data_IF_067739595288
#
_entry.id   IF_067739595288
#
_cell.length_a   1.000
_cell.length_b   1.000
_cell.length_c   1.000
_cell.angle_alpha   90.00
_cell.angle_beta   90.00
_cell.angle_gamma   90.00
#
_symmetry.space_group_name_H-M   'P 1'
#
loop_
_entity.id
_entity.type
_entity.pdbx_description
1 polymer ?
#
# COMPACT_ATOMS: atom_id res chain seq x y z
N UNK A 1 -19.69 -32.81 6.00
CA UNK A 1 -18.87 -32.35 7.13
C UNK A 1 -17.58 -31.99 6.54
N UNK A 2 -17.14 -31.33 6.58
CA UNK A 2 -15.86 -30.53 6.60
C UNK A 2 -15.71 -28.61 6.90
N UNK A 3 -15.88 -28.83 8.42
CA UNK A 3 -15.18 -27.87 8.57
C UNK A 3 -14.57 -27.50 9.87
N UNK A 4 -13.64 -27.14 9.91
CA UNK A 4 -12.67 -27.06 10.88
C UNK A 4 -11.09 -26.66 10.71
N UNK A 5 -10.88 -26.12 9.35
CA UNK A 5 -9.26 -25.69 9.04
C UNK A 5 -9.36 -24.19 8.56
N UNK A 6 -10.69 -23.54 7.85
CA UNK A 6 -10.37 -22.28 7.60
C UNK A 6 -10.06 -21.52 9.24
N UNK A 7 -11.18 -21.75 10.11
CA UNK A 7 -10.51 -20.88 10.88
C UNK A 7 -9.29 -20.87 12.13
N UNK A 8 -8.24 -21.96 11.74
CA UNK A 8 -7.19 -22.36 12.24
C UNK A 8 -6.16 -21.25 11.97
N UNK A 9 -6.30 -21.41 10.57
CA UNK A 9 -4.95 -20.18 9.94
C UNK A 9 -5.31 -18.45 9.60
N UNK A 10 -6.47 -18.46 9.90
CA UNK A 10 -6.91 -16.80 10.42
C UNK A 10 -6.60 -16.83 12.16
N UNK A 11 -6.39 -17.86 12.91
CA UNK A 11 -6.40 -17.58 14.68
C UNK A 11 -5.07 -17.58 14.61
N UNK A 12 -4.25 -18.74 13.77
CA UNK A 12 -2.55 -18.52 13.48
C UNK A 12 -2.19 -17.35 13.54
N UNK A 13 -2.63 -16.58 12.38
CA UNK A 13 -2.15 -15.24 12.25
C UNK A 13 -2.51 -14.07 13.13
N UNK A 14 -4.08 -14.28 13.76
CA UNK A 14 -4.01 -13.60 14.66
C UNK A 14 -3.30 -13.53 16.06
N UNK A 15 -2.34 -14.79 16.20
CA UNK A 15 -1.67 -14.91 17.06
C UNK A 15 0.01 -14.94 17.02
N UNK A 16 -0.08 -14.48 15.66
CA UNK A 16 1.30 -13.83 15.59
C UNK A 16 1.78 -12.87 16.26
N UNK A 17 2.92 -13.19 17.19
CA UNK A 17 3.75 -12.03 18.24
C UNK A 17 4.44 -11.10 17.19
N UNK A 18 3.73 -9.94 16.86
CA UNK A 18 4.66 -8.49 16.14
C UNK A 18 5.97 -8.40 15.98
N UNK A 19 6.55 -9.17 17.31
CA UNK A 19 8.19 -9.07 16.78
C UNK A 19 9.00 -9.97 16.38
N UNK A 20 8.16 -11.09 15.20
CA UNK A 20 8.85 -12.13 14.57
C UNK A 20 7.66 -12.18 13.44
N UNK A 21 6.90 -11.40 12.99
CA UNK A 21 5.88 -10.90 12.05
C UNK A 21 6.83 -10.95 10.91
N UNK A 22 8.52 -11.21 10.70
CA UNK A 22 9.12 -11.05 9.54
C UNK A 22 9.32 -12.24 9.01
N UNK A 23 9.41 -13.10 9.97
CA UNK A 23 10.07 -14.46 9.69
C UNK A 23 8.98 -15.70 9.79
N UNK A 24 7.49 -15.63 10.19
CA UNK A 24 6.78 -16.46 10.33
C UNK A 24 5.47 -16.25 9.60
N UNK A 25 5.86 -15.04 9.32
CA UNK A 25 4.71 -14.60 8.20
C UNK A 25 4.32 -15.04 7.01
N UNK A 26 5.48 -14.82 6.27
CA UNK A 26 5.50 -15.41 5.05
C UNK A 26 5.00 -16.78 4.34
N UNK A 27 5.37 -17.96 4.99
CA UNK A 27 4.80 -18.81 4.75
C UNK A 27 3.37 -19.49 5.38
N UNK A 28 3.03 -18.66 5.99
CA UNK A 28 1.35 -18.63 6.37
C UNK A 28 0.04 -17.48 5.52
N UNK A 29 1.62 -16.52 5.13
CA UNK A 29 0.90 -15.72 3.91
C UNK A 29 0.20 -16.66 2.83
N UNK A 30 1.16 -17.16 2.72
CA UNK A 30 1.20 -17.89 0.94
C UNK A 30 -0.08 -18.89 0.56
N UNK A 31 -1.04 -19.01 1.96
CA UNK A 31 -1.66 -20.30 2.28
C UNK A 31 -2.97 -19.75 2.24
N UNK A 32 -3.00 -18.21 3.03
CA UNK A 32 -4.41 -18.17 3.77
C UNK A 32 -4.98 -17.28 2.18
N UNK A 33 -3.83 -16.34 1.62
CA UNK A 33 -5.12 -15.56 0.30
C UNK A 33 -5.57 -16.18 -0.64
N UNK A 34 -5.73 -17.82 -0.81
CA UNK A 34 -6.28 -18.34 -1.54
C UNK A 34 -7.50 -18.76 -1.27
N UNK A 35 -8.08 -19.33 0.18
CA UNK A 35 -9.35 -19.53 0.81
C UNK A 35 -10.10 -18.26 0.93
N UNK A 36 -9.56 -16.84 1.03
CA UNK A 36 -10.43 -15.93 1.11
C UNK A 36 -10.63 -14.66 -0.16
N UNK A 37 -9.85 -15.56 -1.24
CA UNK A 37 -9.95 -14.62 -2.58
C UNK A 37 -8.70 -13.54 -2.73
N UNK A 38 -7.93 -13.22 -1.67
CA UNK A 38 -7.07 -12.35 -1.60
C UNK A 38 -5.78 -13.19 -2.41
N UNK A 39 -5.29 -11.96 -3.69
CA UNK A 39 -4.23 -11.93 -4.31
C UNK A 39 -2.92 -12.79 -3.49
N UNK A 40 -1.90 -13.75 -3.32
CA UNK A 40 -1.18 -13.83 -2.93
C UNK A 40 0.12 -12.97 -4.05
N UNK A 41 0.83 -11.85 -3.19
CA UNK A 41 1.80 -11.31 -4.42
C UNK A 41 3.15 -11.85 -3.32
N UNK A 42 4.43 -12.68 -3.65
CA UNK A 42 5.57 -12.94 -3.40
C UNK A 42 6.52 -11.65 -2.28
N UNK A 43 6.83 -11.35 -1.51
CA UNK A 43 7.75 -10.49 -0.55
C UNK A 43 8.35 -9.49 -1.69
N UNK A 44 8.49 -8.67 -2.02
CA UNK A 44 9.12 -7.39 -2.30
C UNK A 44 8.68 -7.59 -4.36
N UNK A 45 7.64 -8.05 -4.73
CA UNK A 45 7.61 -8.20 -5.94
C UNK A 45 6.67 -6.74 -6.36
N UNK A 46 6.91 -6.43 -7.73
CA UNK A 46 6.44 -5.32 -8.33
C UNK A 46 4.93 -5.54 -8.32
N UNK A 47 4.23 -6.61 -8.45
CA UNK A 47 3.00 -6.30 -8.21
C UNK A 47 2.28 -6.39 -6.22
N UNK A 48 2.66 -6.61 -5.69
CA UNK A 48 2.71 -7.09 -4.31
C UNK A 48 2.95 -5.33 -4.15
N UNK A 49 4.03 -4.25 -4.44
CA UNK A 49 4.54 -3.46 -4.19
C UNK A 49 3.30 -2.24 -4.88
N UNK A 50 2.61 -2.82 -6.08
CA UNK A 50 1.32 -1.96 -6.83
C UNK A 50 -0.14 -1.91 -5.81
N UNK A 51 0.14 -3.32 -5.09
CA UNK A 51 -1.06 -3.66 -4.23
C UNK A 51 -0.93 -2.47 -3.09
N UNK A 52 0.35 -2.73 -2.33
CA UNK A 52 0.27 -1.89 -0.94
C UNK A 52 0.14 -0.29 -1.34
N UNK A 53 0.78 0.29 -2.30
CA UNK A 53 0.45 1.63 -2.94
C UNK A 53 -0.94 1.68 -3.03
N UNK A 54 -1.75 0.83 -3.75
CA UNK A 54 -3.68 0.74 -4.25
C UNK A 54 -3.57 0.85 -2.36
N UNK A 55 -3.55 0.37 -1.37
CA UNK A 55 -4.29 0.28 -0.15
C UNK A 55 -4.02 1.40 0.84
N UNK A 56 -2.70 1.93 0.48
CA UNK A 56 -2.07 2.93 1.02
C UNK A 56 -2.86 4.33 0.67
N UNK A 57 -2.51 4.41 -0.36
CA UNK A 57 -3.91 5.57 -1.26
C UNK A 57 -5.16 5.57 -0.97
N UNK A 58 -6.02 3.86 -0.44
CA UNK A 58 -7.11 4.04 0.00
C UNK A 58 -7.56 4.47 1.55
N UNK A 59 -6.22 4.23 2.28
CA UNK A 59 -6.32 4.98 3.16
C UNK A 59 -6.34 6.15 3.53
N UNK A 60 -5.57 6.64 2.74
CA UNK A 60 -5.45 8.22 2.55
C UNK A 60 -7.27 8.77 2.54
N UNK A 61 -7.75 8.72 1.46
CA UNK A 61 -8.92 8.71 1.11
C UNK A 61 -9.90 8.49 1.69
N UNK A 62 -9.95 7.24 2.25
CA UNK A 62 -10.78 7.36 3.83
C UNK A 62 -10.22 8.25 5.17
N UNK A 63 -9.52 9.10 5.12
CA UNK A 63 -9.45 9.71 6.49
C UNK A 63 -8.41 8.80 7.11
N UNK A 64 -8.12 7.68 6.94
CA UNK A 64 -7.36 6.93 7.82
C UNK A 64 -5.63 7.00 8.00
N UNK A 65 -5.02 7.98 7.17
CA UNK A 65 -3.79 8.16 6.80
C UNK A 65 -3.54 9.47 6.06
N UNK A 66 -2.92 10.42 6.40
CA UNK A 66 -2.59 11.67 6.25
C UNK A 66 -2.07 11.72 5.07
N UNK A 67 -2.32 12.47 3.84
CA UNK A 67 -1.61 12.72 2.86
C UNK A 67 -0.45 12.59 2.84
N UNK A 68 0.56 13.11 3.92
CA UNK A 68 1.69 13.60 4.00
C UNK A 68 2.37 12.21 4.52
N UNK A 69 1.86 11.24 4.89
CA UNK A 69 2.44 10.00 5.58
C UNK A 69 2.17 9.45 4.41
N UNK A 70 1.65 9.36 3.69
CA UNK A 70 1.36 8.49 2.30
C UNK A 70 2.69 8.96 1.21
N UNK A 71 3.14 9.87 1.29
CA UNK A 71 4.14 10.68 0.52
C UNK A 71 5.63 9.95 1.03
N UNK A 72 5.43 10.19 2.34
CA UNK A 72 6.89 9.75 2.97
C UNK A 72 6.98 8.55 3.44
N UNK A 73 6.02 7.62 3.34
CA UNK A 73 5.63 5.81 3.51
C UNK A 73 6.35 5.50 1.59
N UNK A 74 5.88 6.37 0.69
CA UNK A 74 5.93 6.12 -0.57
C UNK A 74 7.61 6.18 -0.59
N UNK A 75 8.32 7.55 -0.65
CA UNK A 75 9.61 8.10 -0.52
C UNK A 75 10.45 6.46 0.48
N UNK A 76 10.21 6.28 1.45
CA UNK A 76 11.02 5.47 2.58
C UNK A 76 10.81 4.27 2.00
N UNK A 77 9.82 3.70 1.69
CA UNK A 77 9.71 2.19 1.66
C UNK A 77 9.80 1.56 -0.25
N UNK A 78 9.01 2.76 -1.23
CA UNK A 78 9.22 2.17 -2.20
C UNK A 78 10.71 3.13 -3.39
N UNK A 79 10.99 4.31 -3.01
CA UNK A 79 12.11 5.05 -3.34
C UNK A 79 11.76 5.23 -4.79
N UNK A 80 12.43 6.26 -5.31
CA UNK A 80 12.66 6.44 -6.75
C UNK A 80 13.09 5.54 -8.10
N UNK A 81 12.76 5.65 -8.88
CA UNK A 81 12.24 4.92 -10.12
C UNK A 81 12.33 3.87 -9.98
N UNK A 82 11.34 2.87 -9.06
CA UNK A 82 11.20 1.79 -8.93
C UNK A 82 10.12 1.47 -8.77
N UNK A 83 8.62 2.32 -9.08
CA UNK A 83 7.58 1.73 -9.07
C UNK A 83 6.85 2.98 -10.02
N UNK A 84 6.40 2.70 -11.06
CA UNK A 84 5.68 4.00 -11.91
C UNK A 84 4.55 4.03 -11.51
N UNK A 85 3.85 3.96 -10.64
CA UNK A 85 2.18 4.03 -10.43
C UNK A 85 2.94 5.05 -8.86
N UNK A 86 4.05 4.44 -8.16
CA UNK A 86 4.36 5.92 -6.59
C UNK A 86 5.07 6.45 -6.77
N UNK A 87 5.68 7.13 -7.96
CA UNK A 87 7.13 7.91 -8.07
C UNK A 87 6.25 9.53 -7.98
N UNK A 88 5.19 10.01 -8.75
CA UNK A 88 4.79 10.67 -8.05
C UNK A 88 4.64 11.21 -6.70
N UNK A 89 4.22 9.86 -5.77
CA UNK A 89 4.16 10.33 -4.18
C UNK A 89 5.49 10.83 -4.00
N UNK A 90 6.70 9.79 -4.38
CA UNK A 90 7.86 10.09 -3.82
C UNK A 90 8.26 11.37 -4.36
N UNK A 91 8.22 12.21 -5.70
CA UNK A 91 8.55 13.43 -5.69
C UNK A 91 7.74 14.66 -5.05
N UNK A 92 6.18 13.80 -4.46
CA UNK A 92 6.11 14.95 -3.69
C UNK A 92 6.30 14.98 -2.03
N UNK A 93 6.81 13.79 -1.78
CA UNK A 93 7.42 14.19 -0.17
C UNK A 93 8.63 15.01 -0.07
N UNK A 94 9.79 14.94 -1.40
CA UNK A 94 10.69 16.02 -2.08
C UNK A 94 10.43 17.14 -2.30
N UNK A 95 9.42 17.80 -2.58
CA UNK A 95 8.51 18.31 -2.81
C UNK A 95 8.31 19.68 -1.21
N UNK A 96 7.68 18.83 -0.52
CA UNK A 96 7.10 19.03 0.82
C UNK A 96 8.47 19.06 1.46
N UNK A 97 9.59 19.12 1.43
CA UNK A 97 11.58 18.68 2.27
C UNK A 97 11.56 20.13 1.55
N UNK A 98 11.53 20.45 0.43
CA UNK A 98 11.74 21.56 -0.12
C UNK A 98 11.07 22.89 -0.56
N UNK A 99 10.08 23.03 0.14
CA UNK A 99 8.74 24.00 0.63
C UNK A 99 9.58 25.29 0.14
N UNK A 100 10.18 25.71 0.64
CA UNK A 100 10.85 26.83 0.77
C UNK A 100 11.75 27.33 -0.64
N UNK A 101 11.80 26.72 -1.20
CA UNK A 101 12.45 26.34 -2.74
C UNK A 101 11.12 26.56 -3.91
N UNK A 102 9.81 26.91 -3.73
CA UNK A 102 8.75 26.81 -4.54
C UNK A 102 7.71 27.58 -3.92
N UNK A 103 6.83 27.75 -4.81
CA UNK A 103 5.85 28.17 -4.91
C UNK A 103 4.54 27.84 -4.15
N UNK A 104 4.43 26.53 -3.43
CA UNK A 104 3.88 25.52 -3.17
C UNK A 104 3.69 25.92 -1.61
N UNK A 105 2.27 25.68 -0.92
CA UNK A 105 2.08 25.55 0.40
C UNK A 105 2.20 24.03 1.10
N UNK A 106 2.11 23.30 1.95
CA UNK A 106 2.03 22.50 2.59
C UNK A 106 0.67 22.13 1.99
N UNK A 107 -0.71 22.74 1.98
CA UNK A 107 -2.25 22.22 1.71
C UNK A 107 -1.84 22.20 0.15
N UNK A 108 -1.19 22.67 -0.64
CA UNK A 108 -0.98 22.33 -2.64
C UNK A 108 -0.30 21.12 -2.41
N UNK A 109 0.62 20.81 -1.58
CA UNK A 109 0.77 19.55 -1.57
C UNK A 109 0.29 18.30 -1.24
N UNK A 110 -0.82 18.66 -0.06
CA UNK A 110 -1.76 17.46 0.37
C UNK A 110 -2.68 17.61 -0.72
N UNK A 111 -2.96 18.68 -0.97
CA UNK A 111 -3.87 18.62 -2.23
C UNK A 111 -3.55 17.45 -3.69
N UNK A 112 -2.47 17.78 -3.84
CA UNK A 112 -2.03 17.02 -5.05
C UNK A 112 -2.01 15.53 -4.43
N UNK A 113 -1.44 15.62 -3.79
CA UNK A 113 -1.30 13.82 -3.07
C UNK A 113 -2.63 12.80 -2.82
N UNK A 114 -3.63 13.90 -2.40
CA UNK A 114 -5.24 13.43 -2.64
C UNK A 114 -5.44 13.28 -4.56
N UNK A 115 -5.30 14.01 -5.13
CA UNK A 115 -5.52 14.28 -6.67
C UNK A 115 -4.88 12.47 -7.10
N UNK A 116 -3.60 12.18 -6.66
CA UNK A 116 -2.65 10.97 -6.96
C UNK A 116 -3.18 10.49 -6.27
N UNK A 117 -3.68 10.13 -4.85
CA UNK A 117 -4.53 8.45 -4.59
C UNK A 117 -5.55 8.13 -5.23
N UNK A 118 -6.45 9.42 -5.89
CA UNK A 118 -7.65 8.98 -6.42
C UNK A 118 -7.12 8.17 -7.56
N UNK A 119 -5.84 8.52 -8.05
CA UNK A 119 -5.11 8.56 -9.87
C UNK A 119 -5.39 6.94 -9.51
N UNK A 120 -4.61 6.57 -8.27
CA UNK A 120 -3.93 5.04 -8.06
C UNK A 120 -5.11 4.22 -7.58
N UNK A 121 -5.91 4.75 -7.14
CA UNK A 121 -7.43 3.73 -6.85
C UNK A 121 -8.13 3.39 -8.10
N UNK A 122 -8.41 4.31 -8.78
CA UNK A 122 -8.82 4.68 -9.97
C UNK A 122 -8.03 3.25 -11.02
N UNK A 123 -7.31 3.60 -11.21
CA UNK A 123 -6.25 2.62 -12.43
C UNK A 123 -6.59 0.95 -11.60
N UNK A 124 -6.41 1.18 -10.51
CA UNK A 124 -6.54 -0.38 -9.85
C UNK A 124 -8.28 -0.83 -10.01
N UNK A 125 -8.68 0.09 -9.92
CA UNK A 125 -10.74 -0.38 -10.30
C UNK A 125 -10.71 -0.83 -11.65
N UNK A 126 -9.97 0.09 -12.86
CA UNK A 126 -10.44 -0.36 -14.44
C UNK A 126 -9.41 -1.40 -13.92
N UNK A 127 -8.36 -1.99 -13.91
CA UNK A 127 -7.59 -3.47 -14.22
C UNK A 127 -8.66 -4.47 -14.21
N UNK A 128 -9.29 -4.75 -13.06
CA UNK A 128 -10.18 -5.53 -12.19
C UNK A 128 -11.30 -5.78 -13.04
N UNK A 129 -11.88 -4.80 -14.26
CA UNK A 129 -12.91 -4.80 -14.67
C UNK A 129 -12.54 -5.42 -16.76
N UNK A 130 -11.33 -5.81 -16.37
CA UNK A 130 -10.79 -6.19 -17.95
C UNK A 130 -10.09 -7.77 -17.92
N UNK A 131 -10.36 -8.63 -16.91
CA UNK A 131 -9.98 -9.86 -15.89
C UNK A 131 -10.98 -10.87 -16.13
#
# INVERSE_FOLDING_TARGET
>A
MVAGFDELNLATLASVHARHADEEVPELLEAAPKDVGLSHYPRGSHAGQEAAVTIMASRVLAGLLSPLDLAVWAHSIIGHDKLPVAERLVELDDVYDTLEYTDMTEQDVNDEILVEARRIVGMSGATAHFA
#
